data_IF_804157885267
#
_entry.id   IF_804157885267
#
_cell.length_a   1.000
_cell.length_b   1.000
_cell.length_c   1.000
_cell.angle_alpha   90.00
_cell.angle_beta   90.00
_cell.angle_gamma   90.00
#
_symmetry.space_group_name_H-M   'P 1'
#
loop_
_entity.id
_entity.type
_entity.pdbx_description
1 polymer ?
#
# COMPACT_ATOMS: atom_id res chain seq x y z
N UNK A 1 -3.04 17.26 -11.01
CA UNK A 1 -2.16 17.45 -9.94
C UNK A 1 -1.70 18.43 -9.28
N UNK A 2 -0.90 19.21 -10.30
CA UNK A 2 0.21 20.09 -10.09
C UNK A 2 -0.67 21.66 -10.16
N UNK A 3 -1.53 21.30 -11.46
CA UNK A 3 -2.53 22.56 -11.19
C UNK A 3 -2.88 22.66 -10.20
N UNK A 4 -3.69 22.02 -9.05
CA UNK A 4 -4.35 21.83 -7.81
C UNK A 4 -3.65 22.23 -6.99
N UNK A 5 -2.82 21.99 -7.15
CA UNK A 5 -2.07 21.87 -5.77
C UNK A 5 -1.37 23.69 -5.48
N UNK A 6 -1.82 24.45 -6.25
CA UNK A 6 -1.22 25.92 -6.47
C UNK A 6 -1.75 25.92 -4.51
N UNK A 7 -2.44 26.08 -4.25
CA UNK A 7 -2.93 27.21 -2.81
C UNK A 7 -2.60 26.12 -2.04
N UNK A 8 -2.07 24.76 -2.07
CA UNK A 8 -0.98 23.94 -1.03
C UNK A 8 -0.04 24.09 -0.71
N UNK A 9 0.68 24.32 -2.03
CA UNK A 9 2.13 24.83 -2.22
C UNK A 9 2.49 25.73 -1.44
N UNK A 10 1.50 27.22 -1.16
CA UNK A 10 1.88 28.47 -0.84
C UNK A 10 2.20 27.58 1.08
N UNK A 11 1.54 26.50 1.60
CA UNK A 11 1.85 26.38 3.03
C UNK A 11 3.21 25.42 3.32
N UNK A 12 3.65 25.25 2.39
CA UNK A 12 4.66 24.35 2.28
C UNK A 12 6.28 25.33 2.35
N UNK A 13 5.98 26.86 1.25
CA UNK A 13 6.75 27.62 2.20
C UNK A 13 8.36 27.93 1.07
N UNK A 14 9.48 27.66 1.89
CA UNK A 14 10.73 27.83 1.10
C UNK A 14 10.57 26.30 0.33
N UNK A 15 10.30 25.13 0.56
CA UNK A 15 10.76 24.42 -0.06
C UNK A 15 9.69 23.69 -0.71
N UNK A 16 9.74 24.30 -2.21
CA UNK A 16 8.26 23.93 -3.20
C UNK A 16 9.36 22.54 -4.03
N UNK A 17 10.76 22.86 -4.69
CA UNK A 17 11.40 21.87 -5.19
C UNK A 17 11.65 20.38 -4.43
N UNK A 18 11.25 20.59 -3.53
CA UNK A 18 11.98 19.20 -2.59
C UNK A 18 10.07 18.77 -2.89
N UNK A 19 9.40 19.21 -2.30
CA UNK A 19 7.91 18.74 -2.59
C UNK A 19 7.61 18.23 -3.95
N UNK A 20 7.91 18.79 -5.05
CA UNK A 20 7.98 18.35 -6.55
C UNK A 20 8.90 17.23 -6.29
N UNK A 21 10.32 17.22 -6.10
CA UNK A 21 11.10 16.14 -6.00
C UNK A 21 10.17 14.64 -5.37
N UNK A 22 10.01 14.44 -4.63
CA UNK A 22 9.31 14.15 -3.35
C UNK A 22 8.21 13.21 -4.22
N UNK A 23 7.45 14.13 -4.96
CA UNK A 23 6.36 13.48 -6.28
C UNK A 23 7.16 12.48 -7.23
N UNK A 24 7.64 13.21 -7.87
CA UNK A 24 8.53 12.43 -8.81
C UNK A 24 8.92 11.43 -8.46
N UNK A 25 9.84 10.84 -6.71
CA UNK A 25 10.20 9.99 -6.31
C UNK A 25 8.87 8.80 -6.07
N UNK A 26 7.75 9.50 -5.65
CA UNK A 26 6.60 8.31 -5.74
C UNK A 26 6.60 7.85 -7.14
N UNK A 27 6.27 8.68 -8.11
CA UNK A 27 5.80 8.25 -9.38
C UNK A 27 7.33 7.00 -10.06
N UNK A 28 8.36 7.33 -9.61
CA UNK A 28 9.73 6.02 -9.73
C UNK A 28 8.81 4.74 -9.08
N UNK A 29 8.68 5.25 -7.86
CA UNK A 29 8.13 3.81 -6.93
C UNK A 29 7.14 3.43 -7.69
N UNK A 30 6.15 4.18 -7.96
CA UNK A 30 5.29 3.33 -8.56
C UNK A 30 5.24 2.37 -10.34
N UNK A 31 5.85 3.19 -10.79
CA UNK A 31 6.44 2.53 -12.18
C UNK A 31 7.37 0.93 -12.00
N UNK A 32 7.99 1.16 -10.38
CA UNK A 32 8.91 0.23 -10.26
C UNK A 32 8.13 -0.95 -9.64
N UNK A 33 7.30 -0.48 -9.00
CA UNK A 33 6.09 -1.74 -8.24
C UNK A 33 5.20 -2.32 -9.05
N UNK A 34 4.72 -1.36 -10.58
CA UNK A 34 4.08 -1.79 -11.55
C UNK A 34 5.14 -2.84 -12.79
N UNK A 35 6.23 -2.87 -12.74
CA UNK A 35 7.15 -3.70 -13.58
C UNK A 35 8.04 -4.37 -12.81
N UNK A 36 7.53 -5.03 -11.65
CA UNK A 36 9.24 -5.20 -10.84
C UNK A 36 8.94 -7.17 -11.49
N UNK A 37 9.91 -7.90 -11.53
CA UNK A 37 10.32 -9.09 -11.86
C UNK A 37 10.87 -10.16 -10.98
N UNK A 38 10.94 -9.17 -9.64
CA UNK A 38 11.72 -9.91 -8.75
C UNK A 38 10.87 -9.16 -7.08
N UNK A 39 11.11 -10.26 -6.51
CA UNK A 39 10.26 -9.81 -5.05
C UNK A 39 10.98 -8.55 -4.10
N UNK A 40 12.50 -9.14 -4.66
CA UNK A 40 13.02 -7.70 -4.15
C UNK A 40 12.83 -5.87 -5.04
N UNK A 41 12.84 -5.87 -6.02
CA UNK A 41 12.29 -4.89 -7.01
C UNK A 41 10.70 -4.76 -6.49
N UNK A 42 10.03 -5.33 -5.80
CA UNK A 42 8.72 -5.07 -5.78
C UNK A 42 8.57 -4.35 -4.45
N UNK A 43 9.51 -4.75 -3.45
CA UNK A 43 9.88 -4.21 -2.11
C UNK A 43 10.21 -3.28 -2.00
N UNK A 44 11.61 -2.79 -3.20
CA UNK A 44 12.04 -1.37 -3.56
C UNK A 44 11.33 -0.85 -3.64
N UNK A 45 10.22 -1.15 -4.77
CA UNK A 45 9.59 0.13 -5.23
C UNK A 45 8.39 0.70 -4.07
N UNK A 46 7.36 -0.34 -3.52
CA UNK A 46 6.87 -0.02 -2.56
C UNK A 46 7.83 0.90 -1.37
N UNK A 47 8.94 0.94 -1.18
CA UNK A 47 9.97 1.58 -0.18
C UNK A 47 9.84 3.00 -0.88
N UNK A 48 10.17 3.68 -2.35
CA UNK A 48 10.61 4.30 -2.88
C UNK A 48 9.48 5.30 -2.98
N UNK A 49 8.14 4.41 -3.03
CA UNK A 49 7.16 5.64 -2.65
C UNK A 49 6.48 5.44 -1.81
N UNK A 50 6.95 4.83 -0.84
CA UNK A 50 6.24 4.86 1.14
C UNK A 50 6.97 5.95 1.37
N UNK A 51 8.20 6.28 1.58
CA UNK A 51 9.02 7.33 2.26
C UNK A 51 8.55 8.21 1.80
N UNK A 52 8.43 9.05 0.68
CA UNK A 52 8.27 9.89 0.09
C UNK A 52 6.58 10.37 0.75
N UNK A 53 5.72 9.43 0.43
CA UNK A 53 4.32 9.41 1.17
C UNK A 53 4.29 9.90 2.72
N UNK A 54 4.77 9.77 3.38
CA UNK A 54 5.53 9.70 4.88
C UNK A 54 5.45 11.22 5.05
N UNK A 55 6.48 11.79 4.05
CA UNK A 55 6.88 13.08 4.59
C UNK A 55 5.90 13.89 4.14
N UNK A 56 5.12 13.90 2.63
CA UNK A 56 4.33 14.78 1.74
C UNK A 56 2.83 14.58 3.20
N UNK A 57 2.66 13.99 3.53
CA UNK A 57 1.75 13.56 4.65
C UNK A 57 1.57 14.61 5.91
N UNK A 58 2.80 14.93 6.27
CA UNK A 58 3.36 15.54 7.12
C UNK A 58 3.76 17.27 6.70
N UNK A 59 3.37 17.60 5.42
CA UNK A 59 3.95 18.83 4.50
C UNK A 59 3.64 20.44 5.20
N UNK A 60 2.48 20.19 5.95
CA UNK A 60 1.50 21.42 6.68
C UNK A 60 2.45 21.15 8.11
N UNK A 61 3.70 21.50 8.17
CA UNK A 61 3.80 21.28 9.60
C UNK A 61 3.24 22.36 11.06
N UNK A 62 2.67 22.78 10.42
CA UNK A 62 1.62 24.25 11.42
C UNK A 62 0.35 23.12 11.72
N UNK A 63 -0.21 22.33 11.18
CA UNK A 63 -1.32 21.57 11.60
C UNK A 63 -0.94 20.39 12.35
N UNK A 64 -1.18 20.45 13.54
CA UNK A 64 -0.71 19.32 14.46
C UNK A 64 -1.96 17.99 13.80
N UNK A 65 -2.76 17.80 12.99
CA UNK A 65 -3.71 17.07 12.29
C UNK A 65 -2.62 16.29 10.80
N UNK A 66 -1.80 17.13 10.92
CA UNK A 66 -1.12 16.58 9.69
C UNK A 66 0.10 15.82 10.25
N UNK A 67 1.09 16.39 11.25
CA UNK A 67 1.50 16.02 11.71
C UNK A 67 1.78 14.87 12.66
N UNK A 68 0.18 14.53 13.38
CA UNK A 68 -0.02 13.73 13.92
C UNK A 68 -0.19 11.95 12.63
N UNK A 69 -1.08 12.72 11.14
CA UNK A 69 -1.18 12.03 10.54
C UNK A 69 0.53 11.29 10.14
N UNK A 70 1.37 12.03 9.53
CA UNK A 70 2.75 11.37 8.96
C UNK A 70 2.80 10.61 9.91
N UNK A 71 2.76 10.59 11.53
CA UNK A 71 3.79 9.67 12.39
C UNK A 71 2.91 8.64 12.35
N UNK A 72 1.89 8.66 12.62
CA UNK A 72 0.60 6.97 12.16
C UNK A 72 0.76 6.49 11.05
N UNK A 73 1.24 7.14 10.10
CA UNK A 73 1.20 6.74 8.11
C UNK A 73 3.29 6.22 8.84
N UNK A 74 4.06 6.76 9.07
CA UNK A 74 5.29 6.29 9.04
C UNK A 74 5.76 4.71 9.93
N UNK A 75 4.95 5.32 11.47
CA UNK A 75 4.96 4.12 11.77
C UNK A 75 4.12 2.67 11.72
N UNK A 76 3.21 2.60 11.09
CA UNK A 76 2.13 1.64 10.75
C UNK A 76 2.51 1.08 9.46
N UNK A 77 2.91 1.96 8.68
CA UNK A 77 3.72 1.83 7.10
C UNK A 77 4.96 0.64 7.13
N UNK A 78 5.87 1.66 8.11
CA UNK A 78 7.33 0.89 8.32
C UNK A 78 6.98 -0.93 9.04
N UNK A 79 6.58 -1.18 9.87
CA UNK A 79 5.95 -2.44 10.06
C UNK A 79 4.97 -3.11 9.10
N UNK A 80 4.07 -2.42 8.32
CA UNK A 80 3.67 -2.98 7.30
C UNK A 80 4.51 -3.81 6.69
N UNK A 81 5.80 -2.75 6.13
CA UNK A 81 7.10 -2.92 5.05
C UNK A 81 7.93 -4.30 5.59
N UNK A 82 7.67 -4.24 6.50
CA UNK A 82 8.73 -5.25 7.90
C UNK A 82 7.59 -6.58 7.86
N UNK A 83 6.28 -6.71 7.83
CA UNK A 83 5.75 -7.83 7.27
C UNK A 83 5.83 -8.27 5.77
N UNK A 84 6.26 -7.59 4.87
CA UNK A 84 6.23 -7.53 3.58
C UNK A 84 7.70 -8.34 3.37
N UNK A 85 8.34 -8.11 4.00
CA UNK A 85 10.31 -8.46 4.02
C UNK A 85 10.11 -9.72 4.55
N UNK A 86 9.17 -9.92 5.76
CA UNK A 86 9.12 -11.31 6.31
C UNK A 86 8.30 -12.02 5.23
N UNK A 87 7.10 -12.03 4.56
CA UNK A 87 6.81 -12.78 4.26
C UNK A 87 7.90 -12.86 2.45
N UNK A 88 8.34 -11.76 1.87
CA UNK A 88 9.24 -12.12 0.71
C UNK A 88 10.78 -13.35 1.65
N UNK A 89 10.73 -13.40 2.44
CA UNK A 89 12.22 -14.36 3.13
C UNK A 89 11.43 -15.71 3.25
N UNK A 90 10.20 -15.96 3.92
CA UNK A 90 9.71 -17.24 3.52
C UNK A 90 9.13 -17.67 2.33
N UNK A 91 8.99 -17.52 1.70
CA UNK A 91 9.11 -17.60 -0.06
C UNK A 91 10.30 -17.86 -0.59
N UNK A 92 11.45 -17.08 -0.16
CA UNK A 92 13.02 -17.23 -0.79
C UNK A 92 13.00 -18.85 0.32
N UNK A 93 12.77 -18.59 1.61
CA UNK A 93 13.40 -19.94 2.25
C UNK A 93 12.53 -21.41 2.14
N UNK A 94 11.03 -20.89 1.19
CA UNK A 94 10.27 -22.38 1.06
C UNK A 94 10.98 -22.43 -0.61
N UNK A 95 11.63 -21.63 -1.54
CA UNK A 95 11.87 -21.94 -3.16
C UNK A 95 13.00 -22.66 -3.29
N UNK A 96 12.92 -23.67 -3.44
CA UNK A 96 13.82 -24.82 -3.81
C UNK A 96 15.00 -24.40 -4.85
N UNK A 97 15.08 -23.16 -5.32
CA UNK A 97 15.97 -23.12 -6.28
C UNK A 97 16.52 -21.29 -5.53
N UNK A 98 16.23 -20.88 -4.46
CA UNK A 98 16.60 -19.84 -4.15
C UNK A 98 16.65 -18.48 -4.89
N UNK A 99 15.49 -18.51 -5.91
CA UNK A 99 15.63 -17.58 -6.44
C UNK A 99 14.31 -16.68 -5.97
N UNK A 100 14.62 -15.12 -6.31
CA UNK A 100 13.89 -14.31 -5.94
C UNK A 100 12.38 -13.77 -7.19
N UNK A 101 13.13 -14.18 -8.27
CA UNK A 101 12.32 -13.74 -9.56
C UNK A 101 11.10 -14.79 -9.81
N UNK A 102 9.62 -14.04 -10.01
CA UNK A 102 8.76 -14.41 -9.71
C UNK A 102 8.32 -15.30 -10.47
N UNK A 103 8.74 -15.64 -11.50
CA UNK A 103 8.10 -16.33 -12.76
C UNK A 103 9.37 -17.86 -12.57
N UNK A 104 10.05 -17.71 -11.49
CA UNK A 104 10.74 -18.73 -11.09
C UNK A 104 10.58 -19.59 -9.64
N UNK A 105 9.40 -19.24 -9.08
CA UNK A 105 8.95 -19.43 -7.83
C UNK A 105 8.33 -20.60 -7.71
N UNK A 106 8.99 -21.46 -7.53
CA UNK A 106 8.49 -23.35 -7.91
C UNK A 106 7.54 -23.54 -6.25
N UNK A 107 6.20 -23.67 -6.62
CA UNK A 107 5.19 -24.82 -5.85
C UNK A 107 5.55 -25.97 -6.33
N UNK A 108 5.73 -26.75 -5.46
CA UNK A 108 5.75 -28.07 -5.59
C UNK A 108 4.41 -28.54 -5.78
N UNK A 109 4.34 -29.76 -6.46
CA UNK A 109 3.38 -30.32 -6.89
C UNK A 109 2.12 -31.16 -5.85
N UNK A 110 1.29 -30.19 -5.71
CA UNK A 110 0.23 -30.98 -5.21
C UNK A 110 0.07 -30.56 -3.30
N UNK A 111 0.75 -30.44 -2.55
CA UNK A 111 0.87 -29.68 -1.34
C UNK A 111 1.67 -28.46 -1.66
N UNK A 112 1.09 -27.26 -0.68
CA UNK A 112 1.82 -25.94 -0.26
C UNK A 112 2.87 -26.41 0.95
N UNK A 113 3.58 -26.28 1.25
CA UNK A 113 4.78 -25.83 2.23
C UNK A 113 4.12 -25.26 3.14
N UNK A 114 4.45 -25.51 4.61
CA UNK A 114 3.93 -24.75 5.49
C UNK A 114 4.42 -23.12 5.63
N UNK A 115 5.94 -23.25 5.37
CA UNK A 115 6.73 -21.73 5.12
C UNK A 115 6.13 -20.65 3.91
N UNK A 116 5.91 -21.32 2.72
CA UNK A 116 5.33 -20.62 1.73
C UNK A 116 3.78 -20.66 1.48
N UNK A 117 3.18 -20.90 2.09
CA UNK A 117 1.45 -20.58 2.89
C UNK A 117 2.03 -19.61 3.70
N UNK A 118 2.56 -19.57 4.57
CA UNK A 118 2.82 -18.14 5.37
C UNK A 118 3.16 -17.37 4.80
N UNK A 119 4.21 -17.56 3.77
CA UNK A 119 5.00 -16.60 3.07
C UNK A 119 3.81 -15.46 2.79
N UNK A 120 2.89 -16.40 1.65
CA UNK A 120 1.71 -16.20 0.76
C UNK A 120 0.79 -15.09 1.51
N UNK A 121 0.52 -15.38 2.42
CA UNK A 121 -0.70 -14.82 3.72
C UNK A 121 0.15 -13.57 3.99
N UNK A 122 1.40 -13.50 4.53
CA UNK A 122 2.61 -12.24 4.64
C UNK A 122 2.65 -11.15 3.80
N UNK A 123 2.25 -11.53 2.31
CA UNK A 123 2.57 -10.76 1.43
C UNK A 123 1.08 -10.16 1.07
N UNK A 124 0.02 -10.89 1.44
CA UNK A 124 -1.48 -10.59 1.20
C UNK A 124 -1.76 -9.55 2.38
N UNK A 125 -1.28 -9.65 3.51
CA UNK A 125 -1.72 -8.68 4.79
C UNK A 125 -1.07 -7.21 4.17
N UNK A 126 0.31 -7.45 3.54
CA UNK A 126 1.35 -6.35 3.52
C UNK A 126 0.52 -5.54 2.31
N UNK A 127 0.37 -6.26 1.45
CA UNK A 127 -0.33 -5.47 -0.13
C UNK A 127 -2.10 -5.23 0.50
N UNK A 128 -2.38 -5.50 1.21
CA UNK A 128 -4.04 -5.12 1.39
C UNK A 128 -3.63 -4.22 2.41
N UNK A 129 -2.72 -3.96 3.30
CA UNK A 129 -2.42 -2.83 3.80
C UNK A 129 -2.00 -1.84 3.21
N UNK A 130 -1.72 -1.67 2.11
CA UNK A 130 -1.17 -0.46 1.27
C UNK A 130 -2.36 -0.28 0.56
N UNK A 131 -3.27 -1.05 -0.24
CA UNK A 131 -4.57 -0.67 -0.50
C UNK A 131 -5.81 -0.20 0.17
N UNK A 132 -5.19 -0.29 1.85
CA UNK A 132 -6.43 0.14 2.77
C UNK A 132 -7.40 -0.66 2.88
N UNK A 133 -7.29 -2.24 2.12
CA UNK A 133 -8.38 -3.13 2.63
C UNK A 133 -8.33 -4.17 3.87
N UNK A 134 -10.10 -3.88 4.30
CA UNK A 134 -10.05 -4.74 6.00
C UNK A 134 -9.45 -5.60 5.80
N UNK A 135 -8.96 -5.59 6.91
CA UNK A 135 -8.87 -5.50 8.01
C UNK A 135 -7.93 -4.11 8.47
N UNK A 136 -7.17 -4.55 7.35
CA UNK A 136 -5.68 -3.62 7.68
C UNK A 136 -6.13 -2.24 7.28
N UNK A 137 -6.97 -1.45 7.19
CA UNK A 137 -7.49 -0.33 6.81
C UNK A 137 -7.42 1.07 7.87
N UNK A 138 -7.61 0.36 9.20
CA UNK A 138 -7.49 1.23 10.05
C UNK A 138 -6.22 3.01 10.29
N UNK A 139 -5.29 2.64 9.49
CA UNK A 139 -4.96 3.72 9.41
C UNK A 139 -5.01 4.89 8.25
N UNK A 140 -5.82 4.80 6.84
CA UNK A 140 -6.24 5.37 6.03
C UNK A 140 -7.06 6.47 6.42
N UNK A 141 -8.11 6.28 7.57
CA UNK A 141 -9.37 7.17 7.60
C UNK A 141 -8.37 8.81 8.09
N UNK A 142 -7.60 8.36 8.97
CA UNK A 142 -6.67 9.18 10.12
C UNK A 142 -5.52 9.79 8.86
N UNK A 143 -5.00 9.32 8.25
CA UNK A 143 -4.02 10.06 7.18
C UNK A 143 -4.70 10.83 6.35
N UNK A 144 -5.81 10.16 5.50
CA UNK A 144 -6.55 11.06 4.66
C UNK A 144 -7.14 12.36 5.07
N UNK A 145 -7.49 12.08 6.33
CA UNK A 145 -8.10 13.67 7.18
C UNK A 145 -6.96 14.31 7.46
N UNK A 146 -6.18 14.36 7.68
CA UNK A 146 -4.80 15.19 8.27
C UNK A 146 -4.42 15.30 7.16
N UNK A 147 -3.76 14.70 6.31
CA UNK A 147 -3.06 14.88 5.26
C UNK A 147 -3.40 16.60 4.12
N UNK A 148 -3.07 17.16 3.42
CA UNK A 148 -3.21 18.21 2.79
C UNK A 148 -4.20 17.76 1.65
N UNK A 149 -5.52 18.58 1.38
CA UNK A 149 -6.40 17.69 0.81
C UNK A 149 -6.10 17.44 -0.88
N UNK A 150 -5.14 18.37 -1.67
CA UNK A 150 -5.02 17.54 -3.17
C UNK A 150 -3.86 16.49 -3.05
N UNK A 151 -2.86 16.17 -1.73
CA UNK A 151 -1.97 15.44 -1.31
C UNK A 151 -3.12 14.43 -1.33
N UNK A 152 -3.96 14.02 -0.35
CA UNK A 152 -4.96 13.26 -0.10
C UNK A 152 -5.56 12.46 -1.74
N UNK A 153 -6.25 13.23 -2.31
CA UNK A 153 -6.45 12.86 -3.57
C UNK A 153 -5.56 12.63 -4.42
N UNK A 154 -4.17 12.16 -4.59
CA UNK A 154 -3.33 11.58 -4.71
C UNK A 154 -3.09 10.48 -4.60
N UNK A 155 -3.25 10.43 -3.49
CA UNK A 155 -3.16 8.97 -2.63
C UNK A 155 -4.15 8.14 -3.01
N UNK A 156 -5.29 8.99 -2.44
CA UNK A 156 -6.50 7.95 -2.89
C UNK A 156 -6.44 7.29 -4.49
N UNK A 157 -6.23 7.75 -5.16
CA UNK A 157 -5.71 7.40 -7.02
C UNK A 157 -4.99 6.79 -7.13
N UNK A 158 -3.81 7.28 -7.51
CA UNK A 158 -2.28 6.79 -8.32
C UNK A 158 -1.55 5.46 -7.15
N UNK A 159 -1.35 5.76 -5.89
CA UNK A 159 -1.35 4.72 -4.84
C UNK A 159 -1.66 3.46 -4.37
N UNK A 160 -3.08 3.30 -4.74
CA UNK A 160 -3.95 2.16 -4.90
C UNK A 160 -4.02 1.83 -6.08
N UNK A 161 -3.66 2.38 -6.85
CA UNK A 161 -3.71 1.80 -8.40
C UNK A 161 -2.35 0.90 -8.19
N UNK A 162 -1.66 1.52 -8.03
CA UNK A 162 -0.47 0.63 -7.99
C UNK A 162 -0.29 -0.19 -7.01
N UNK A 163 -1.05 -0.43 -5.65
CA UNK A 163 -0.94 -1.53 -5.25
C UNK A 163 -1.95 -2.64 -5.94
N UNK A 164 -3.03 -2.17 -6.49
CA UNK A 164 -3.49 -3.47 -6.95
C UNK A 164 -2.89 -3.93 -8.15
N UNK A 165 -2.48 -2.70 -9.21
CA UNK A 165 -1.44 -3.84 -9.76
C UNK A 165 -0.64 -4.94 -9.31
N UNK A 166 0.15 -4.37 -8.46
CA UNK A 166 1.48 -5.07 -7.55
C UNK A 166 0.76 -6.42 -7.15
N UNK A 167 -0.72 -6.14 -6.57
CA UNK A 167 -1.03 -7.42 -6.42
C UNK A 167 -1.64 -8.57 -7.41
N UNK A 168 -1.83 -7.58 -8.50
CA UNK A 168 -2.57 -8.73 -9.39
C UNK A 168 -1.71 -9.36 -10.13
N UNK A 169 -0.56 -8.58 -10.35
CA UNK A 169 0.89 -8.92 -11.41
C UNK A 169 1.73 -10.29 -10.24
N UNK A 170 2.17 -10.00 -9.02
CA UNK A 170 2.45 -11.09 -8.06
C UNK A 170 1.77 -12.43 -8.46
N UNK A 171 0.22 -12.21 -8.21
CA UNK A 171 -0.94 -13.24 -7.50
C UNK A 171 -1.04 -14.06 -8.82
N UNK A 172 -0.85 -13.30 -10.02
CA UNK A 172 -1.18 -13.83 -11.24
C UNK A 172 -0.39 -14.87 -11.83
N UNK A 173 1.24 -14.15 -12.00
CA UNK A 173 2.28 -14.77 -12.44
C UNK A 173 2.83 -15.83 -11.53
N UNK A 174 3.02 -15.91 -9.80
CA UNK A 174 3.36 -16.71 -9.13
C UNK A 174 2.64 -17.64 -8.38
N UNK A 175 1.16 -17.01 -8.13
CA UNK A 175 0.54 -18.07 -7.58
C UNK A 175 -0.47 -18.32 -8.17
N UNK A 176 -1.07 -18.25 -9.56
CA UNK A 176 -1.66 -19.12 -10.31
C UNK A 176 -1.91 -20.57 -10.13
N UNK A 177 -1.08 -21.05 -9.68
CA UNK A 177 -1.11 -22.47 -9.57
C UNK A 177 -2.06 -23.65 -8.60
N UNK A 178 -1.67 -22.14 -7.51
CA UNK A 178 -2.59 -22.54 -5.99
C UNK A 178 -3.78 -21.55 -5.48
N UNK A 179 -4.55 -21.18 -6.26
CA UNK A 179 -5.29 -19.90 -6.71
C UNK A 179 -6.57 -20.59 -5.52
N UNK A 180 -6.60 -21.85 -5.54
CA UNK A 180 -8.15 -22.64 -4.39
C UNK A 180 -7.61 -21.99 -3.33
N UNK A 181 -6.35 -21.87 -2.71
CA UNK A 181 -5.85 -21.61 -1.32
C UNK A 181 -5.97 -20.36 -1.00
N UNK A 182 -5.28 -19.84 -1.88
CA UNK A 182 -5.55 -17.97 -1.05
C UNK A 182 -6.47 -17.14 -1.62
N UNK A 183 -8.06 -17.51 -2.21
CA UNK A 183 -8.95 -17.05 -2.84
C UNK A 183 -10.02 -16.99 -1.84
N UNK A 184 -10.23 -17.69 -0.86
CA UNK A 184 -11.08 -17.57 0.23
C UNK A 184 -10.38 -17.00 0.88
N UNK A 185 -9.08 -16.08 1.33
CA UNK A 185 -8.76 -15.47 1.77
C UNK A 185 -9.05 -13.89 1.54
N UNK A 186 -8.82 -13.69 0.16
CA UNK A 186 -9.54 -12.76 -0.94
C UNK A 186 -10.60 -12.42 -0.81
N UNK A 187 -11.53 -13.21 -0.69
CA UNK A 187 -13.08 -13.25 -0.54
C UNK A 187 -13.50 -13.12 0.78
N UNK A 188 -12.53 -13.17 2.21
CA UNK A 188 -12.90 -12.67 3.28
C UNK A 188 -12.20 -11.09 3.03
N UNK A 189 -11.42 -10.60 2.62
CA UNK A 189 -11.23 -9.37 2.67
C UNK A 189 -12.01 -8.55 2.36
N UNK A 190 -12.42 -8.95 0.98
CA UNK A 190 -13.28 -8.18 -0.02
C UNK A 190 -14.45 -7.96 0.80
N UNK A 191 -15.17 -9.12 1.16
CA UNK A 191 -16.67 -8.92 2.07
C UNK A 191 -16.36 -8.04 3.42
N UNK A 192 -15.33 -7.95 3.97
CA UNK A 192 -14.48 -7.16 5.07
C UNK A 192 -15.04 -5.50 4.99
N UNK A 193 -13.85 -5.67 3.51
CA UNK A 193 -13.83 -4.46 3.25
C UNK A 193 -15.18 -3.48 2.57
N UNK A 194 -16.28 -4.47 1.77
CA UNK A 194 -17.31 -3.90 1.45
C UNK A 194 -18.14 -3.58 2.87
N UNK A 195 -18.39 -4.29 4.01
CA UNK A 195 -19.08 -4.15 4.93
C UNK A 195 -18.69 -3.17 6.04
N UNK A 196 -17.12 -3.12 6.13
CA UNK A 196 -16.57 -2.25 7.02
C UNK A 196 -16.75 -1.02 6.71
N UNK A 197 -16.29 -0.66 5.01
CA UNK A 197 -16.58 0.13 4.49
C UNK A 197 -17.10 1.40 4.27
N UNK A 198 -18.67 0.57 3.72
CA UNK A 198 -19.76 1.06 3.65
C UNK A 198 -20.67 1.72 5.15
N UNK A 199 -20.41 0.85 6.01
CA UNK A 199 -21.44 1.00 7.22
C UNK A 199 -20.49 2.27 7.70
N UNK A 200 -19.65 2.13 8.20
CA UNK A 200 -18.67 3.21 8.86
C UNK A 200 -18.35 4.58 7.62
N UNK A 201 -18.69 4.64 6.37
CA UNK A 201 -18.81 5.94 5.68
C UNK A 201 -19.82 6.71 5.92
N UNK A 202 -21.24 5.77 5.77
CA UNK A 202 -22.60 6.57 6.22
C UNK A 202 -22.52 7.47 7.68
N UNK A 203 -21.56 6.98 8.53
CA UNK A 203 -21.37 7.17 9.99
C UNK A 203 -20.25 8.35 10.46
N UNK A 204 -19.78 8.59 9.28
CA UNK A 204 -18.33 10.11 8.92
C UNK A 204 -19.58 11.30 9.08
N UNK A 205 -18.93 12.57 10.21
CA UNK A 205 -19.09 13.83 9.84
C UNK A 205 -18.05 14.80 8.95
N UNK A 206 -16.92 14.21 8.78
CA UNK A 206 -16.17 15.21 8.03
C UNK A 206 -16.11 14.11 7.17
N UNK A 207 -16.47 15.34 5.56
CA UNK A 207 -16.31 14.81 4.17
C UNK A 207 -15.00 14.47 3.51
N UNK A 208 -14.00 14.99 3.96
CA UNK A 208 -12.95 13.92 4.47
C UNK A 208 -12.91 12.02 4.47
N UNK A 209 -12.82 12.00 5.55
CA UNK A 209 -13.32 10.74 6.57
C UNK A 209 -14.15 9.55 5.74
N UNK A 210 -15.55 10.38 5.20
CA UNK A 210 -16.42 9.83 4.70
C UNK A 210 -16.01 9.40 3.37
N UNK A 211 -15.29 10.22 2.13
CA UNK A 211 -14.43 9.96 1.34
C UNK A 211 -13.22 8.86 1.75
N UNK A 212 -12.51 8.53 2.70
CA UNK A 212 -11.77 8.07 3.38
C UNK A 212 -12.42 6.19 2.93
N UNK A 213 -13.27 6.12 4.35
CA UNK A 213 -14.27 5.06 3.83
C UNK A 213 -14.75 4.56 2.26
N UNK A 214 -15.55 5.54 1.65
CA UNK A 214 -15.54 5.25 0.19
C UNK A 214 -14.47 4.59 -0.48
N UNK A 215 -13.38 5.25 -0.43
CA UNK A 215 -12.21 4.34 -1.29
C UNK A 215 -11.99 3.40 -0.48
N UNK A 216 -11.74 2.84 0.59
CA UNK A 216 -12.08 1.86 1.34
C UNK A 216 -12.48 0.79 0.34
N UNK A 217 -14.13 0.94 0.82
CA UNK A 217 -15.23 0.22 0.31
C UNK A 217 -14.59 -0.10 -1.58
#
# INVERSE_FOLDING_TARGET
>A
FFLLSAKDIEKVGKHIPEYFALLFFIMCGVCISATFNTLLMLFLGIEIMSIPLYILTGSDKRNLKSNEAALKYLLLGSFSTGILLLGITFIYGANANGSFYIDRIQIGMGKLSVMMAIGIVLLMIALSFKVSAAPFHFWAPDVYDGAPTVFTSFMLSIIKVSGFVAFLRLFDTSFNNVQQQWQNLVAFIILATLVIGNITAVFQQSVKRMMAYSSIA
#
